data_IF_211878771269
#
_entry.id   IF_211878771269
#
_cell.length_a   1.000
_cell.length_b   1.000
_cell.length_c   1.000
_cell.angle_alpha   90.00
_cell.angle_beta   90.00
_cell.angle_gamma   90.00
#
_symmetry.space_group_name_H-M   'P 1'
#
loop_
_entity.id
_entity.type
_entity.pdbx_description
1 polymer ?
#
# COMPACT_ATOMS: atom_id res chain seq x y z
N UNK A 1 -3.36 18.51 15.46
CA UNK A 1 -3.09 17.53 14.29
C UNK A 1 -3.06 16.11 13.98
N UNK A 2 -4.17 16.00 14.06
CA UNK A 2 -3.61 14.23 14.23
C UNK A 2 -3.40 13.74 12.19
N UNK A 3 -2.11 13.77 12.17
CA UNK A 3 -1.37 13.17 10.71
C UNK A 3 -2.28 11.80 10.32
N UNK A 4 -2.80 11.92 9.31
CA UNK A 4 -3.29 10.36 8.90
C UNK A 4 -1.84 9.79 8.29
N UNK A 5 -1.40 8.61 9.00
CA UNK A 5 -0.07 7.75 8.74
C UNK A 5 -0.44 7.55 7.10
N UNK A 6 0.39 7.55 6.24
CA UNK A 6 0.82 7.43 5.29
C UNK A 6 1.33 5.82 5.26
N UNK A 7 0.52 4.84 3.95
CA UNK A 7 1.79 3.72 4.26
C UNK A 7 2.30 3.00 2.39
N UNK A 8 3.34 3.09 2.61
CA UNK A 8 3.67 2.46 0.80
C UNK A 8 4.10 1.49 0.81
N UNK A 9 2.72 0.25 0.43
CA UNK A 9 3.61 -1.15 0.16
C UNK A 9 4.26 -1.48 -1.08
N UNK A 10 5.61 -1.90 -0.98
CA UNK A 10 6.48 -2.31 -2.33
C UNK A 10 6.53 -3.47 -2.51
N UNK A 11 6.57 -4.05 -3.89
CA UNK A 11 7.14 -5.37 -4.04
C UNK A 11 8.11 -5.08 -5.69
N UNK A 12 8.22 -6.32 -5.68
CA UNK A 12 9.01 -5.89 -7.18
C UNK A 12 8.38 -5.32 -8.53
N UNK A 13 6.90 -6.00 -8.75
CA UNK A 13 6.26 -5.98 -10.13
C UNK A 13 5.30 -5.16 -9.68
N UNK A 14 4.64 -4.81 -8.64
CA UNK A 14 3.62 -4.06 -8.38
C UNK A 14 2.30 -5.03 -8.91
N UNK A 15 2.03 -5.95 -8.79
CA UNK A 15 1.03 -6.50 -10.21
C UNK A 15 0.49 -7.59 -8.67
N UNK A 16 0.95 -8.60 -8.00
CA UNK A 16 0.40 -9.49 -7.30
C UNK A 16 0.73 -9.25 -5.76
N UNK A 17 1.78 -9.19 -4.99
CA UNK A 17 1.77 -8.80 -3.67
C UNK A 17 1.59 -7.36 -3.12
N UNK A 18 2.31 -6.54 -3.67
CA UNK A 18 1.82 -5.05 -2.86
C UNK A 18 0.58 -4.49 -3.50
N UNK A 19 -0.18 -4.94 -4.23
CA UNK A 19 -1.59 -4.24 -4.64
C UNK A 19 -2.37 -5.07 -3.73
N UNK A 20 -1.99 -6.75 -3.63
CA UNK A 20 -3.16 -7.49 -2.71
C UNK A 20 -2.84 -6.94 -1.33
N UNK A 21 -2.04 -6.69 -0.77
CA UNK A 21 -1.13 -6.02 1.05
C UNK A 21 -2.06 -4.87 0.72
N UNK A 22 -2.18 -3.99 0.05
CA UNK A 22 -2.52 -2.39 0.26
C UNK A 22 -3.81 -2.51 0.49
N UNK A 23 -5.00 -3.28 -0.39
CA UNK A 23 -6.10 -3.61 -0.76
C UNK A 23 -6.44 -4.42 0.99
N UNK A 24 -5.85 -5.06 1.66
CA UNK A 24 -6.16 -5.64 2.90
C UNK A 24 -6.10 -4.76 3.47
N UNK A 25 -4.83 -4.01 4.12
CA UNK A 25 -4.30 -2.97 4.55
C UNK A 25 -5.36 -1.46 5.03
N UNK A 26 -5.62 -1.37 3.72
CA UNK A 26 -6.85 -0.05 3.44
C UNK A 26 -7.90 -0.40 3.89
N UNK A 27 -8.29 -1.84 3.98
CA UNK A 27 -9.73 -2.26 4.35
C UNK A 27 -9.37 -2.47 6.62
N UNK A 28 -8.38 -2.79 6.90
CA UNK A 28 -8.23 -2.73 8.13
C UNK A 28 -8.07 -1.45 9.34
N UNK A 29 -7.18 -0.74 8.33
CA UNK A 29 -7.00 0.45 8.82
C UNK A 29 -7.58 2.00 8.12
N UNK A 30 -8.45 2.16 8.47
CA UNK A 30 -9.29 3.40 7.29
C UNK A 30 -8.85 4.58 7.60
N UNK A 31 -7.82 4.54 9.08
CA UNK A 31 -7.01 6.08 9.44
C UNK A 31 -6.20 6.56 8.50
N UNK A 32 -5.21 5.24 7.94
CA UNK A 32 -4.09 5.40 6.90
C UNK A 32 -4.28 5.81 5.49
N UNK A 33 -3.67 6.61 5.24
CA UNK A 33 -3.55 6.62 3.35
C UNK A 33 -2.58 5.31 2.79
N UNK A 34 -2.85 4.28 2.07
CA UNK A 34 -2.67 3.37 1.71
C UNK A 34 -2.23 3.15 0.53
N UNK A 35 -1.23 3.04 -0.05
CA UNK A 35 -0.45 2.93 -1.16
C UNK A 35 0.08 1.64 -1.69
N UNK A 36 0.23 1.23 -3.22
CA UNK A 36 1.89 0.33 -3.32
C UNK A 36 1.97 0.50 -4.65
N UNK A 37 3.24 0.54 -4.80
CA UNK A 37 4.51 0.78 -6.09
C UNK A 37 5.20 -0.47 -6.11
N UNK A 38 6.12 -0.43 -7.49
CA UNK A 38 6.91 -1.42 -7.51
C UNK A 38 8.39 -1.04 -7.76
N UNK A 39 9.45 -1.43 -7.63
CA UNK A 39 10.63 -1.72 -7.70
C UNK A 39 10.76 -1.59 -8.94
N UNK A 40 10.74 -2.79 -10.11
CA UNK A 40 10.82 -2.86 -11.53
C UNK A 40 9.35 -3.61 -12.28
N UNK A 41 8.40 -1.99 -12.22
CA UNK A 41 7.53 -2.35 -12.47
C UNK A 41 7.58 -2.84 -14.41
N UNK A 42 6.46 -3.83 -14.84
CA UNK A 42 6.84 -3.85 -15.80
C UNK A 42 6.66 -2.26 -17.28
#
# INVERSE_FOLDING_TARGET
>A
MSARPFLLVVCEGNLCRSPLAAALLAVRLPQADVRSAGLAPP
#
